data_IF_983049872947
#
_entry.id   IF_983049872947
#
_cell.length_a   1.000
_cell.length_b   1.000
_cell.length_c   1.000
_cell.angle_alpha   90.00
_cell.angle_beta   90.00
_cell.angle_gamma   90.00
#
_symmetry.space_group_name_H-M   'P 1'
#
loop_
_entity.id
_entity.type
_entity.pdbx_description
1 polymer ?
#
# COMPACT_ATOMS: atom_id res chain seq x y z
N UNK A 1 19.06 0.29 -5.40
CA UNK A 1 17.80 0.46 -4.31
C UNK A 1 17.46 -0.69 -3.99
N UNK A 2 18.03 -1.02 -3.18
CA UNK A 2 17.63 -2.27 -2.01
C UNK A 2 16.67 -3.62 -2.27
N UNK A 3 16.73 -4.66 -3.14
CA UNK A 3 16.30 -5.92 -3.42
C UNK A 3 16.53 -6.58 -1.89
N UNK A 4 17.00 -6.06 -1.04
CA UNK A 4 16.32 -6.91 0.29
C UNK A 4 15.22 -6.12 1.06
N UNK A 5 15.45 -5.17 0.89
CA UNK A 5 14.24 -4.16 1.60
C UNK A 5 12.81 -4.43 0.77
N UNK A 6 13.15 -4.59 -0.62
CA UNK A 6 12.11 -5.21 -1.14
C UNK A 6 11.38 -6.06 -0.68
N UNK A 7 12.47 -6.85 -0.58
CA UNK A 7 12.30 -8.37 -0.10
C UNK A 7 11.49 -8.90 1.16
N UNK A 8 11.56 -7.93 2.48
CA UNK A 8 11.74 -7.49 3.78
C UNK A 8 10.15 -7.27 2.96
N UNK A 9 9.81 -6.10 2.65
CA UNK A 9 8.73 -5.50 2.35
C UNK A 9 7.45 -6.66 1.96
N UNK A 10 7.85 -7.27 0.42
CA UNK A 10 7.06 -7.96 0.49
C UNK A 10 6.42 -9.32 1.27
N UNK A 11 6.96 -9.83 1.94
CA UNK A 11 7.16 -10.93 3.14
C UNK A 11 6.16 -10.21 4.24
N UNK A 12 6.23 -8.76 4.50
CA UNK A 12 5.71 -8.15 5.35
C UNK A 12 4.37 -8.14 4.91
N UNK A 13 4.10 -7.85 3.56
CA UNK A 13 2.44 -7.64 2.63
C UNK A 13 1.97 -9.04 2.31
N UNK A 14 2.86 -9.77 1.95
CA UNK A 14 2.12 -11.90 2.29
C UNK A 14 1.67 -12.12 3.53
N UNK A 15 1.97 -11.14 4.68
CA UNK A 15 1.92 -11.84 5.94
C UNK A 15 0.71 -11.05 5.94
N UNK A 16 0.53 -9.58 5.57
CA UNK A 16 -0.87 -8.60 6.12
C UNK A 16 -1.86 -9.27 5.50
N UNK A 17 -1.56 -9.79 3.60
CA UNK A 17 -3.08 -9.88 2.94
C UNK A 17 -2.35 -11.12 2.51
N UNK A 18 -2.69 -12.19 3.42
CA UNK A 18 -2.48 -13.69 3.11
C UNK A 18 -3.50 -14.32 1.63
N UNK A 19 -4.44 -13.64 1.72
CA UNK A 19 -5.60 -14.01 0.54
C UNK A 19 -5.38 -13.64 -0.52
N UNK A 20 -4.55 -12.26 -0.99
CA UNK A 20 -4.37 -11.74 -1.81
C UNK A 20 -3.10 -12.24 -2.56
N UNK A 21 -1.98 -12.45 -1.35
CA UNK A 21 -0.34 -13.42 -1.36
C UNK A 21 -0.60 -14.69 -2.46
N UNK A 22 -1.74 -15.21 -1.63
CA UNK A 22 -2.18 -16.65 -2.24
C UNK A 22 -2.85 -16.78 -3.88
N UNK A 23 -3.61 -15.60 -4.04
CA UNK A 23 -4.64 -15.75 -5.38
C UNK A 23 -3.61 -15.12 -6.30
N UNK A 24 -2.84 -13.55 -6.19
CA UNK A 24 -2.80 -12.83 -6.98
C UNK A 24 -1.25 -12.47 -6.59
N UNK A 25 -0.18 -13.28 -6.30
CA UNK A 25 1.15 -12.78 -5.57
C UNK A 25 1.99 -11.90 -6.93
N UNK A 26 1.61 -11.55 -8.06
CA UNK A 26 1.86 -10.30 -8.70
C UNK A 26 1.10 -9.13 -8.07
N UNK A 27 0.26 -9.26 -7.53
CA UNK A 27 -0.57 -7.41 -6.90
C UNK A 27 0.19 -7.26 -5.59
N UNK A 28 1.21 -8.50 -4.83
CA UNK A 28 2.11 -8.10 -3.48
C UNK A 28 3.22 -7.71 -3.97
N UNK A 29 3.63 -8.27 -5.44
CA UNK A 29 5.23 -7.83 -5.54
C UNK A 29 5.20 -6.38 -5.88
N UNK A 30 4.01 -5.89 -6.85
CA UNK A 30 3.67 -4.30 -7.58
C UNK A 30 3.73 -3.39 -6.34
N UNK A 31 2.86 -3.98 -5.14
CA UNK A 31 2.54 -2.95 -4.24
C UNK A 31 3.83 -2.90 -3.30
N UNK A 32 4.89 -3.84 -2.99
CA UNK A 32 6.07 -3.78 -2.26
C UNK A 32 6.77 -2.53 -3.16
N UNK A 33 7.60 -3.26 -4.81
CA UNK A 33 8.22 -2.23 -5.70
C UNK A 33 7.50 -0.82 -5.56
N UNK A 34 6.03 -0.50 -5.35
CA UNK A 34 5.60 0.65 -5.57
C UNK A 34 5.50 1.82 -4.17
N UNK A 35 5.89 0.46 -3.01
CA UNK A 35 4.85 1.62 -1.93
C UNK A 35 6.32 2.69 -1.40
N UNK A 36 7.50 2.59 -1.91
CA UNK A 36 8.12 3.66 -1.12
C UNK A 36 7.56 5.10 -2.28
N UNK A 37 6.94 4.75 -3.12
CA UNK A 37 6.30 6.05 -4.07
C UNK A 37 5.24 6.52 -3.82
N UNK A 38 4.40 7.09 -2.93
CA UNK A 38 2.99 7.58 -2.40
C UNK A 38 1.76 7.56 -3.55
N UNK A 39 2.59 8.43 -4.35
CA UNK A 39 1.85 8.83 -5.83
C UNK A 39 2.03 7.22 -6.67
N UNK A 40 2.55 6.67 -7.00
CA UNK A 40 2.56 5.56 -7.62
C UNK A 40 2.11 4.20 -6.47
N UNK A 41 2.19 4.17 -5.30
CA UNK A 41 1.63 3.16 -4.79
C UNK A 41 -0.29 4.04 -4.53
N UNK A 42 -0.55 5.44 -4.39
CA UNK A 42 -2.25 5.41 -4.12
C UNK A 42 -2.96 5.01 -5.88
N UNK A 43 -2.28 5.64 -6.47
CA UNK A 43 -2.44 5.46 -8.23
C UNK A 43 -2.85 3.78 -8.47
N UNK A 44 -2.03 3.19 -8.00
CA UNK A 44 -1.94 1.26 -7.96
C UNK A 44 -2.85 0.51 -7.19
N UNK A 45 -3.83 1.22 -5.80
CA UNK A 45 -4.43 0.73 -4.81
C UNK A 45 -5.98 1.36 -5.83
N UNK A 46 -6.24 2.82 -6.11
CA UNK A 46 -7.08 3.24 -7.08
C UNK A 46 -7.58 2.38 -8.22
N UNK A 47 -6.73 1.97 -8.97
CA UNK A 47 -6.63 1.01 -9.95
C UNK A 47 -7.31 -0.67 -9.63
N UNK A 48 -6.98 -1.10 -8.84
CA UNK A 48 -7.47 -1.96 -7.87
C UNK A 48 -8.80 -1.70 -7.27
N UNK A 49 -8.91 -0.67 -6.40
CA UNK A 49 -10.60 -1.07 -5.95
C UNK A 49 -11.47 -0.03 -6.78
N UNK A 50 -11.06 0.69 -7.34
CA UNK A 50 -11.92 1.99 -7.91
C UNK A 50 -12.21 1.58 -9.52
N UNK A 51 -11.19 0.77 -9.98
CA UNK A 51 -11.14 1.17 -11.56
C UNK A 51 -11.94 -0.34 -12.04
N UNK A 52 -13.21 -0.73 -11.97
CA UNK A 52 -14.04 -1.63 -12.44
C UNK A 52 -14.44 -1.59 -14.17
N UNK A 53 -12.85 -1.79 -14.68
CA UNK A 53 -12.88 -2.35 -16.32
C UNK A 53 -14.40 -3.49 -16.59
N UNK A 54 -15.28 -2.98 -17.43
CA UNK A 54 -15.81 -3.67 -17.99
C UNK A 54 -15.69 -5.33 -18.73
N UNK A 55 -15.66 -6.13 -18.14
CA UNK A 55 -15.11 -7.17 -18.74
C UNK A 55 -14.08 -7.98 -17.42
N UNK A 56 -13.43 -7.39 -16.51
CA UNK A 56 -12.64 -8.06 -14.97
C UNK A 56 -13.73 -8.38 -14.48
N UNK A 57 -13.90 -9.63 -14.07
CA UNK A 57 -14.59 -10.54 -12.72
C UNK A 57 -13.69 -9.48 -11.44
N UNK A 58 -14.10 -8.84 -11.25
CA UNK A 58 -13.50 -7.89 -9.55
C UNK A 58 -12.94 -9.10 -9.10
N UNK A 59 -12.32 -8.48 -7.48
CA UNK A 59 -11.59 -9.35 -6.67
C UNK A 59 -12.67 -10.23 -5.71
N UNK A 60 -12.53 -11.21 -5.59
CA UNK A 60 -12.93 -12.07 -4.49
C UNK A 60 -13.20 -11.16 -3.23
N UNK A 61 -14.38 -11.23 -1.94
CA UNK A 61 -14.49 -10.39 -1.27
C UNK A 61 -13.30 -10.35 -0.44
N UNK A 62 -12.43 -11.86 -0.15
CA UNK A 62 -11.60 -11.58 1.05
C UNK A 62 -10.45 -10.95 0.67
N UNK A 63 -10.16 -11.15 -1.29
CA UNK A 63 -8.86 -10.50 -1.26
C UNK A 63 -9.01 -8.49 -1.33
N UNK A 64 -10.77 -8.42 -1.69
CA UNK A 64 -11.06 -6.86 -1.63
C UNK A 64 -10.85 -6.45 -0.05
N UNK A 65 -11.11 -6.93 0.87
CA UNK A 65 -11.41 -6.30 2.09
C UNK A 65 -9.70 -6.50 2.75
N UNK A 66 -8.93 -7.02 2.27
CA UNK A 66 -7.39 -7.11 2.25
C UNK A 66 -6.67 -6.01 1.77
N UNK A 67 -7.22 -5.46 0.58
CA UNK A 67 -6.12 -4.70 -0.26
C UNK A 67 -7.07 -3.27 0.67
N UNK A 68 -8.34 -3.26 0.68
CA UNK A 68 -8.81 -1.88 1.87
C UNK A 68 -8.19 -1.62 3.11
N UNK A 69 -8.26 -2.63 3.78
CA UNK A 69 -7.35 -2.53 5.10
C UNK A 69 -5.73 -1.98 4.92
N UNK A 70 -5.09 -2.64 3.81
CA UNK A 70 -3.80 -2.58 3.43
C UNK A 70 -3.29 -0.72 3.10
N UNK A 71 -4.60 -0.63 2.07
CA UNK A 71 -4.29 0.87 1.76
C UNK A 71 -5.07 2.06 2.83
N UNK A 72 -5.69 1.52 3.79
CA UNK A 72 -6.20 2.21 5.36
C UNK A 72 -4.78 2.59 5.83
N UNK A 73 -4.16 1.63 6.20
CA UNK A 73 -3.25 1.51 6.64
C UNK A 73 -1.72 2.21 6.40
N UNK A 74 -1.96 1.75 4.87
CA UNK A 74 -1.11 2.90 3.95
C UNK A 74 -1.33 4.54 4.35
N UNK A 75 -2.74 5.01 4.32
CA UNK A 75 -2.72 6.59 4.49
C UNK A 75 -2.83 6.85 5.98
N UNK A 76 -3.06 6.00 6.41
CA UNK A 76 -2.39 6.09 8.02
C UNK A 76 -1.01 6.73 8.19
N UNK A 77 -0.47 5.95 7.86
CA UNK A 77 1.09 5.46 8.13
C UNK A 77 1.74 6.67 7.41
N UNK A 78 1.20 7.35 5.95
CA UNK A 78 2.04 8.55 5.44
C UNK A 78 1.14 10.00 6.11
N UNK A 79 0.13 9.91 6.71
CA UNK A 79 -0.44 10.89 7.73
C UNK A 79 0.22 10.97 8.53
N UNK A 80 0.88 10.43 9.43
CA UNK A 80 1.71 10.29 10.30
C UNK A 80 2.72 11.14 10.13
N UNK A 81 3.90 10.44 9.03
CA UNK A 81 4.75 10.97 8.62
C UNK A 81 4.91 12.42 8.64
N UNK A 82 3.91 13.27 7.91
CA UNK A 82 3.60 14.48 7.24
C UNK A 82 3.22 15.72 8.55
N UNK A 83 2.50 14.66 9.74
CA UNK A 83 2.23 15.27 10.72
C UNK A 83 3.34 15.37 11.99
N UNK A 84 4.86 14.35 11.92
CA UNK A 84 5.71 14.60 11.98
C UNK A 84 6.35 16.33 11.56
N UNK A 85 6.91 15.93 10.48
CA UNK A 85 7.34 17.12 9.74
C UNK A 85 6.49 18.50 10.19
N UNK A 86 5.13 18.49 10.60
CA UNK A 86 4.21 19.62 10.42
C UNK A 86 4.32 20.27 12.27
N UNK A 87 4.30 19.45 13.03
CA UNK A 87 4.86 19.92 14.30
C UNK A 87 5.93 20.39 14.59
N UNK A 88 7.49 20.10 13.72
CA UNK A 88 8.95 20.07 13.95
C UNK A 88 8.97 21.80 13.28
N UNK A 89 8.32 21.86 12.63
CA UNK A 89 8.15 23.16 11.69
C UNK A 89 7.81 24.55 12.80
N UNK A 90 7.65 24.58 13.69
CA UNK A 90 6.65 25.56 14.45
C UNK A 90 7.49 25.97 16.24
N UNK A 91 8.84 25.25 16.18
CA UNK A 91 9.36 25.92 17.12
C UNK A 91 9.89 27.46 17.21
N UNK A 92 9.66 27.64 17.97
CA UNK A 92 9.55 29.54 17.80
C UNK A 92 11.09 29.58 18.54
N UNK A 93 11.96 29.77 17.81
CA UNK A 93 13.44 29.76 18.47
C UNK A 93 13.47 31.15 19.48
N UNK A 94 13.42 31.09 20.54
CA UNK A 94 13.77 31.35 22.48
C UNK A 94 15.24 31.58 21.99
#
# INVERSE_FOLDING_TARGET
MDNESDASLTALLERAAPHTAARFPHVIRRLAGTWADPEACRAFFHSLLVDVSPGQQGFPLDVMLELMHLSEHYEIGLSNDREGDAWSANEPML
#
